data_IF_483553074735
#
_entry.id   IF_483553074735
#
_cell.length_a   1.000
_cell.length_b   1.000
_cell.length_c   1.000
_cell.angle_alpha   90.00
_cell.angle_beta   90.00
_cell.angle_gamma   90.00
#
_symmetry.space_group_name_H-M   'P 1'
#
loop_
_entity.id
_entity.type
_entity.pdbx_description
1 polymer ?
#
# COMPACT_ATOMS: atom_id res chain seq x y z
N UNK A 1 11.00 6.34 -19.16
CA UNK A 1 9.83 6.35 -19.26
C UNK A 1 9.48 8.04 -18.05
N UNK A 2 9.53 9.01 -18.97
CA UNK A 2 9.64 10.45 -18.23
C UNK A 2 7.92 10.28 -17.73
N UNK A 3 7.50 10.22 -16.54
CA UNK A 3 6.48 10.07 -16.16
C UNK A 3 6.03 11.78 -16.38
N UNK A 4 5.40 12.19 -16.72
CA UNK A 4 4.79 13.76 -17.05
C UNK A 4 3.37 13.70 -15.48
N UNK A 5 3.95 14.42 -14.69
CA UNK A 5 3.27 14.59 -13.32
C UNK A 5 2.78 16.23 -13.55
N UNK A 6 1.50 16.74 -13.35
CA UNK A 6 1.03 17.65 -13.29
C UNK A 6 1.87 18.19 -12.34
N UNK A 7 2.39 19.74 -12.15
CA UNK A 7 3.19 20.53 -11.38
C UNK A 7 2.73 20.22 -10.41
N UNK A 8 1.55 20.84 -10.15
CA UNK A 8 1.03 20.33 -8.71
C UNK A 8 1.26 19.20 -7.80
N UNK A 9 1.55 17.67 -8.02
CA UNK A 9 1.78 16.82 -7.91
C UNK A 9 3.83 16.38 -8.26
N UNK A 10 4.51 17.47 -8.25
CA UNK A 10 5.74 16.93 -8.73
C UNK A 10 6.71 17.16 -7.06
N UNK A 11 5.95 17.62 -6.47
CA UNK A 11 7.09 17.84 -5.29
C UNK A 11 6.31 16.63 -4.34
N UNK A 12 5.08 16.38 -4.25
CA UNK A 12 4.69 14.92 -3.67
C UNK A 12 4.97 14.06 -3.99
N UNK A 13 5.06 13.72 -5.21
CA UNK A 13 5.87 12.98 -6.15
C UNK A 13 7.61 12.60 -5.66
N UNK A 14 8.24 14.15 -5.46
CA UNK A 14 9.24 13.62 -5.04
C UNK A 14 9.38 13.49 -3.58
N UNK A 15 8.90 14.01 -2.71
CA UNK A 15 8.74 13.30 -1.33
C UNK A 15 8.38 11.95 -1.19
N UNK A 16 7.92 11.44 -2.08
CA UNK A 16 7.58 9.64 -1.96
C UNK A 16 8.53 9.13 -2.36
N UNK A 17 9.19 9.38 -2.98
CA UNK A 17 10.73 8.96 -3.61
C UNK A 17 11.72 8.76 -2.88
N UNK A 18 12.20 10.37 -2.15
CA UNK A 18 13.06 10.40 -0.95
C UNK A 18 12.44 9.33 0.31
N UNK A 19 11.39 9.45 0.53
CA UNK A 19 11.13 8.52 1.79
C UNK A 19 10.86 7.28 1.66
N UNK A 20 10.84 6.90 0.10
CA UNK A 20 11.25 5.72 0.20
C UNK A 20 12.46 4.86 -0.03
N UNK A 21 13.58 5.93 0.21
CA UNK A 21 14.96 5.56 0.76
C UNK A 21 15.17 5.51 2.22
N UNK A 22 14.46 6.14 3.30
CA UNK A 22 14.05 6.00 4.64
C UNK A 22 13.50 4.78 4.71
N UNK A 23 12.59 4.16 4.28
CA UNK A 23 11.65 3.06 4.26
C UNK A 23 12.92 1.78 4.31
N UNK A 24 12.64 1.04 4.67
CA UNK A 24 13.22 -1.05 4.74
C UNK A 24 13.04 -1.70 2.98
N UNK A 25 14.13 -2.01 2.43
CA UNK A 25 13.89 -2.43 1.55
C UNK A 25 13.13 -3.68 1.52
N UNK A 26 12.19 -3.58 0.75
CA UNK A 26 11.47 -5.26 0.96
C UNK A 26 11.86 -6.28 0.03
N UNK A 27 12.94 -5.95 -0.84
CA UNK A 27 14.07 -7.24 -1.11
C UNK A 27 14.92 -7.78 -0.29
N UNK A 28 14.89 -7.07 1.16
CA UNK A 28 15.91 -7.80 2.02
C UNK A 28 14.85 -8.37 3.12
N UNK A 29 13.74 -8.22 2.79
CA UNK A 29 12.84 -9.37 3.96
C UNK A 29 13.00 -10.61 4.02
N UNK A 30 13.22 -11.27 5.36
CA UNK A 30 12.66 -10.92 6.28
C UNK A 30 13.56 -10.29 7.31
N UNK A 31 14.89 -9.77 6.85
CA UNK A 31 16.13 -9.17 7.45
C UNK A 31 16.19 -8.19 8.09
N UNK A 32 15.10 -7.06 7.62
CA UNK A 32 15.10 -6.05 8.05
C UNK A 32 13.68 -6.05 9.10
N UNK A 33 13.53 -5.13 8.72
CA UNK A 33 12.42 -4.06 9.71
C UNK A 33 11.48 -5.28 10.00
N UNK A 34 10.97 -6.15 11.46
CA UNK A 34 9.94 -7.17 11.00
C UNK A 34 8.69 -6.40 10.73
N UNK A 35 8.08 -5.67 11.57
CA UNK A 35 6.59 -5.45 11.00
C UNK A 35 6.72 -4.67 9.88
N UNK A 36 7.42 -4.16 8.88
CA UNK A 36 7.91 -3.14 8.30
C UNK A 36 7.44 -4.90 7.35
N UNK A 37 8.28 -5.94 7.46
CA UNK A 37 8.18 -7.15 6.84
C UNK A 37 6.74 -7.61 6.48
N UNK A 38 6.40 -7.67 7.81
CA UNK A 38 4.88 -8.67 7.96
C UNK A 38 3.89 -7.78 6.89
N UNK A 39 3.61 -6.46 7.07
CA UNK A 39 3.16 -5.51 6.87
C UNK A 39 2.77 -5.80 5.07
N UNK A 40 3.93 -5.35 4.39
CA UNK A 40 4.37 -5.44 3.09
C UNK A 40 3.67 -6.78 2.33
N UNK A 41 4.28 -8.18 3.28
CA UNK A 41 3.93 -9.40 3.23
C UNK A 41 2.28 -9.62 3.20
N UNK A 42 1.39 -8.95 4.03
CA UNK A 42 -0.09 -8.74 4.10
C UNK A 42 -0.84 -8.72 2.93
N UNK A 43 0.00 -7.13 2.90
CA UNK A 43 -0.36 -5.53 1.75
C UNK A 43 -0.53 -7.29 0.66
N UNK A 44 0.31 -7.41 0.10
CA UNK A 44 0.94 -8.55 -0.96
C UNK A 44 0.19 -9.81 -1.51
N UNK A 45 -0.44 -10.45 -0.49
CA UNK A 45 -1.48 -11.06 0.12
C UNK A 45 -2.75 -11.03 -0.10
N UNK A 46 -3.10 -9.52 0.50
CA UNK A 46 -3.92 -9.10 -0.04
C UNK A 46 -4.33 -8.55 -1.60
N UNK A 47 -3.20 -8.25 -1.91
CA UNK A 47 -3.33 -7.80 -3.60
C UNK A 47 -3.75 -8.68 -4.34
N UNK A 48 -2.65 -10.01 -4.30
CA UNK A 48 -2.91 -11.02 -5.09
C UNK A 48 -4.06 -11.80 -4.71
N UNK A 49 -4.86 -12.09 -4.10
CA UNK A 49 -6.44 -12.42 -3.10
C UNK A 49 -7.05 -11.72 -3.84
N UNK A 50 -7.37 -10.31 -4.48
CA UNK A 50 -8.24 -9.27 -5.35
C UNK A 50 -7.72 -10.06 -6.58
N UNK A 51 -7.07 -10.37 -7.19
CA UNK A 51 -6.64 -10.32 -8.53
C UNK A 51 -6.86 -11.72 -8.59
N UNK A 52 -7.08 -12.77 -7.83
CA UNK A 52 -7.37 -14.11 -8.21
C UNK A 52 -8.78 -14.49 -8.61
N UNK A 53 -9.20 -13.27 -7.50
CA UNK A 53 -10.54 -13.05 -7.13
C UNK A 53 -11.33 -12.56 -8.48
N UNK A 54 -10.84 -11.50 -9.43
CA UNK A 54 -11.41 -10.74 -10.62
C UNK A 54 -11.34 -11.71 -11.88
N UNK A 55 -12.98 -11.43 -12.01
CA UNK A 55 -13.34 -11.88 -13.33
C UNK A 55 -12.62 -11.66 -14.31
N UNK A 56 -12.09 -12.12 -15.43
CA UNK A 56 -11.08 -12.14 -16.03
C UNK A 56 -11.52 -10.69 -17.42
N UNK A 57 -12.83 -10.52 -17.48
CA UNK A 57 -12.92 -8.97 -18.26
C UNK A 57 -13.10 -7.89 -17.54
N UNK A 58 -12.74 -7.92 -16.26
CA UNK A 58 -12.58 -6.38 -15.34
C UNK A 58 -11.21 -6.60 -14.89
N UNK A 59 -10.22 -7.69 -15.06
CA UNK A 59 -9.02 -7.77 -14.84
C UNK A 59 -7.91 -6.14 -14.73
N UNK A 60 -8.20 -5.94 -15.70
CA UNK A 60 -7.24 -4.51 -15.87
C UNK A 60 -8.20 -2.92 -14.91
N UNK A 61 -9.19 -3.16 -15.24
CA UNK A 61 -9.94 -2.29 -14.20
C UNK A 61 -9.24 -2.73 -12.08
N UNK A 62 -9.54 -3.60 -12.08
CA UNK A 62 -9.23 -4.41 -10.75
C UNK A 62 -8.11 -3.79 -10.42
N UNK A 63 -6.62 -4.42 -11.55
CA UNK A 63 -5.45 -4.15 -11.47
C UNK A 63 -5.33 -2.32 -10.87
N UNK A 64 -6.07 -1.64 -11.41
CA UNK A 64 -5.84 -0.20 -11.73
C UNK A 64 -5.97 0.26 -10.62
N UNK A 65 -7.41 0.00 -10.00
CA UNK A 65 -7.90 -0.19 -8.36
C UNK A 65 -6.73 -0.20 -7.35
N UNK A 66 -6.27 -1.60 -7.68
CA UNK A 66 -5.20 -2.28 -6.77
C UNK A 66 -4.11 -1.51 -6.71
N UNK A 67 -3.42 -1.15 -7.76
CA UNK A 67 -2.31 -0.09 -7.94
C UNK A 67 -2.71 1.16 -7.52
N UNK A 68 -3.63 2.05 -7.97
CA UNK A 68 -3.79 3.05 -7.10
C UNK A 68 -3.70 3.33 -5.69
N UNK A 69 -4.30 2.22 -4.98
CA UNK A 69 -4.34 2.32 -4.07
C UNK A 69 -3.20 1.70 -2.55
N UNK A 70 -2.64 0.80 -3.26
CA UNK A 70 -1.54 0.19 -2.99
C UNK A 70 -0.47 1.34 -3.09
N UNK A 71 0.00 1.78 -4.37
CA UNK A 71 0.97 2.85 -4.28
C UNK A 71 0.53 3.84 -3.15
N UNK A 72 -0.82 4.68 -3.04
CA UNK A 72 -0.87 5.00 -1.68
C UNK A 72 -0.59 4.63 -0.44
N UNK A 73 -0.81 3.41 -0.13
CA UNK A 73 -0.49 2.71 1.31
C UNK A 73 1.04 2.81 1.36
N UNK A 74 1.87 1.97 0.24
CA UNK A 74 2.88 2.18 0.81
C UNK A 74 3.64 3.70 0.63
N UNK A 75 3.41 4.81 -0.22
CA UNK A 75 3.66 5.93 -0.23
C UNK A 75 3.51 6.64 1.42
N UNK A 76 2.40 6.11 2.32
CA UNK A 76 2.23 6.27 3.60
C UNK A 76 2.85 5.95 4.73
N UNK A 77 3.17 4.67 4.19
CA UNK A 77 4.08 3.73 5.39
C UNK A 77 5.62 4.23 4.69
N UNK A 78 6.05 4.46 3.52
CA UNK A 78 7.69 5.27 3.15
C UNK A 78 7.66 6.56 3.98
N UNK A 79 6.59 7.67 4.03
CA UNK A 79 6.59 8.46 4.46
C UNK A 79 6.79 8.55 5.80
N UNK A 80 5.78 7.87 6.83
CA UNK A 80 6.37 7.42 8.67
C UNK A 80 7.66 7.33 8.41
N UNK A 81 8.41 6.92 7.69
CA UNK A 81 9.58 5.70 7.88
C UNK A 81 11.10 7.01 7.67
N UNK A 82 10.01 8.19 6.52
CA UNK A 82 11.40 9.54 6.48
C UNK A 82 10.98 10.06 7.60
N UNK A 83 9.68 10.26 8.25
CA UNK A 83 9.82 10.94 9.66
C UNK A 83 10.77 10.27 10.68
N UNK A 84 10.71 9.19 10.87
CA UNK A 84 11.58 8.33 11.66
C UNK A 84 10.88 8.51 13.24
N UNK A 85 9.95 9.17 13.32
CA UNK A 85 8.75 8.46 14.70
C UNK A 85 8.12 7.04 14.62
N UNK A 86 8.61 6.17 15.99
CA UNK A 86 8.73 4.91 16.09
C UNK A 86 7.08 4.69 16.41
N UNK A 87 6.18 5.41 16.94
CA UNK A 87 5.38 5.81 17.35
C UNK A 87 4.12 5.59 15.77
N UNK A 88 4.77 6.43 15.03
CA UNK A 88 3.52 6.94 13.88
C UNK A 88 4.41 5.78 13.01
N UNK A 89 5.12 5.22 12.64
CA UNK A 89 5.64 4.28 11.98
C UNK A 89 4.57 2.79 12.64
N UNK A 90 4.47 2.44 14.03
CA UNK A 90 3.99 1.48 13.86
C UNK A 90 2.31 1.56 14.13
N UNK A 91 1.75 2.98 14.15
CA UNK A 91 0.09 3.36 14.00
C UNK A 91 -0.16 3.02 12.75
N UNK A 92 1.34 3.32 11.66
CA UNK A 92 1.01 3.37 9.97
C UNK A 92 1.04 1.99 9.50
N UNK A 93 1.56 1.06 9.72
CA UNK A 93 2.04 -0.26 9.73
C UNK A 93 0.62 -1.11 10.43
N UNK A 94 0.40 -0.65 11.65
CA UNK A 94 -0.71 -1.71 12.33
C UNK A 94 -1.75 -1.31 11.77
N UNK A 95 -2.60 -0.21 11.16
CA UNK A 95 -3.40 0.69 10.14
C UNK A 95 -3.85 -0.45 9.25
N UNK A 96 -2.30 -0.54 7.84
CA UNK A 96 -2.35 -1.16 6.77
C UNK A 96 -2.35 -2.61 7.23
N UNK A 97 -1.82 -2.87 8.30
CA UNK A 97 -2.19 -4.19 8.46
C UNK A 97 -3.50 -5.11 9.01
N UNK A 98 -3.93 -3.91 9.28
CA UNK A 98 -5.85 -4.63 9.79
C UNK A 98 -6.57 -4.43 8.46
N UNK A 99 -6.36 -3.01 7.28
CA UNK A 99 -6.58 -3.47 5.89
C UNK A 99 -6.32 -4.62 4.85
N UNK A 100 -5.36 -4.85 5.69
CA UNK A 100 -5.22 -6.21 4.41
C UNK A 100 -5.88 -7.40 5.51
N UNK A 101 -5.60 -7.59 6.45
CA UNK A 101 -6.06 -8.77 7.20
C UNK A 101 -7.88 -8.83 6.97
N UNK A 102 -8.41 -7.45 6.67
CA UNK A 102 -9.93 -7.76 6.69
C UNK A 102 -10.25 -7.67 5.06
N UNK A 103 -9.35 -7.79 4.07
CA UNK A 103 -9.36 -7.82 2.64
C UNK A 103 -9.11 -9.41 2.63
N UNK A 104 -8.17 -9.87 3.25
CA UNK A 104 -7.59 -11.70 2.92
C UNK A 104 -9.28 -12.02 3.66
N UNK A 105 -9.80 -11.67 4.84
CA UNK A 105 -11.00 -12.59 5.73
C UNK A 105 -12.46 -12.18 4.70
N UNK A 106 -12.05 -11.34 3.73
CA UNK A 106 -13.42 -11.07 2.69
C UNK A 106 -13.85 -12.17 1.64
N UNK A 107 -15.18 -12.55 1.26
CA UNK A 107 -15.34 -13.55 0.67
C UNK A 107 -14.70 -12.84 -1.27
N UNK A 108 -14.88 -13.10 -1.99
CA UNK A 108 -13.69 -13.63 -2.84
C UNK A 108 -14.67 -12.49 -3.93
N UNK A 109 -15.63 -12.51 -3.90
CA UNK A 109 -16.64 -11.29 -4.75
C UNK A 109 -16.66 -9.50 -4.56
N UNK A 110 -15.98 -10.09 -2.71
CA UNK A 110 -16.12 -8.70 -2.27
C UNK A 110 -14.63 -8.26 -1.87
N UNK A 111 -13.89 -9.13 -2.17
CA UNK A 111 -12.10 -8.55 -2.04
C UNK A 111 -11.96 -7.31 -2.65
N UNK A 112 -12.22 -6.33 -3.90
CA UNK A 112 -12.01 -5.49 -4.70
C UNK A 112 -12.46 -4.28 -3.65
N UNK A 113 -13.89 -4.68 -3.70
CA UNK A 113 -14.29 -3.04 -2.72
C UNK A 113 -13.82 -2.93 -1.53
N UNK A 114 -13.89 -3.95 -0.52
CA UNK A 114 -13.68 -4.20 0.48
C UNK A 114 -11.98 -3.50 0.78
N UNK A 115 -10.80 -4.10 -0.41
CA UNK A 115 -9.88 -3.46 -0.32
C UNK A 115 -9.43 -2.26 -0.91
N UNK A 116 -10.23 -1.63 -1.69
CA UNK A 116 -10.84 0.07 -2.52
C UNK A 116 -11.08 0.73 -0.99
N UNK A 117 -12.42 0.80 0.04
CA UNK A 117 -12.62 1.43 0.48
C UNK A 117 -11.75 1.60 1.83
N UNK A 118 -11.31 0.46 2.29
CA UNK A 118 -10.37 0.18 3.38
C UNK A 118 -8.77 1.11 3.03
N UNK A 119 -8.10 0.82 1.85
CA UNK A 119 -7.15 1.30 1.57
C UNK A 119 -7.34 3.19 0.89
N UNK A 120 -8.70 3.07 0.50
CA UNK A 120 -8.86 4.88 -0.16
C UNK A 120 -9.10 5.66 1.44
N UNK A 121 -9.75 4.93 2.06
CA UNK A 121 -9.92 5.86 3.92
C UNK A 121 -8.92 5.69 4.31
N UNK A 122 -7.75 4.63 4.96
CA UNK A 122 -6.58 5.12 5.29
C UNK A 122 -5.44 5.52 4.15
N UNK A 123 -5.23 5.93 3.05
CA UNK A 123 -5.09 7.21 1.96
C UNK A 123 -4.91 8.23 2.17
N UNK A 124 -6.18 8.37 2.43
CA UNK A 124 -7.12 9.96 2.59
C UNK A 124 -6.31 10.45 4.22
N UNK A 125 -5.95 9.38 5.42
CA UNK A 125 -6.05 9.42 6.51
C UNK A 125 -4.44 9.93 6.62
N UNK A 126 -3.63 9.56 6.01
CA UNK A 126 -2.24 9.42 6.21
C UNK A 126 -1.41 10.41 5.10
#
# INVERSE_FOLDING_TARGET
>A
MVIRVPPSEKFSLMDGLFSRAAAPDPKKCPNVDKSYCETHSKINEAEKGVLSAAPKAKFEATFNVLFRQASGGFFNINKAYAIGDDKEIARVLAAYNKAADTVNAAAPAEKLKVFEETFAALNKAY
#
